data_IF_958928194515
#
_entry.id   IF_958928194515
#
_cell.length_a   1.000
_cell.length_b   1.000
_cell.length_c   1.000
_cell.angle_alpha   90.00
_cell.angle_beta   90.00
_cell.angle_gamma   90.00
#
_symmetry.space_group_name_H-M   'P 1'
#
loop_
_entity.id
_entity.type
_entity.pdbx_description
1 polymer ?
#
# COMPACT_ATOMS: atom_id res chain seq x y z
N UNK A 1 -31.27 16.36 -4.47
CA UNK A 1 -30.63 15.77 -3.32
C UNK A 1 -29.42 15.00 -3.66
N UNK A 2 -27.91 15.75 -3.88
CA UNK A 2 -26.44 15.01 -4.71
C UNK A 2 -26.80 13.49 -4.40
N UNK A 3 -26.35 12.24 -4.94
CA UNK A 3 -25.59 11.13 -5.01
C UNK A 3 -24.83 10.96 -3.85
N UNK A 4 -24.02 12.46 -3.55
CA UNK A 4 -23.06 12.19 -2.58
C UNK A 4 -23.41 11.95 -0.98
N UNK A 5 -24.64 12.70 -1.39
CA UNK A 5 -25.67 12.20 0.04
C UNK A 5 -25.38 10.86 0.79
N UNK A 6 -26.18 10.06 -0.21
CA UNK A 6 -26.37 8.99 -0.27
C UNK A 6 -25.25 8.27 0.03
N UNK A 7 -24.20 8.44 -0.39
CA UNK A 7 -22.34 7.83 0.03
C UNK A 7 -22.52 7.77 1.38
N UNK A 8 -22.98 9.20 2.36
CA UNK A 8 -22.49 9.34 3.70
C UNK A 8 -23.16 8.25 4.53
N UNK A 9 -24.70 7.95 4.44
CA UNK A 9 -25.23 7.66 5.21
C UNK A 9 -25.00 6.13 5.70
N UNK A 10 -24.28 5.82 4.62
CA UNK A 10 -23.70 4.13 4.69
C UNK A 10 -22.26 4.09 5.20
N UNK A 11 -22.23 4.60 6.15
CA UNK A 11 -20.82 4.84 7.32
C UNK A 11 -21.03 3.11 8.17
N UNK A 12 -20.14 2.28 8.09
CA UNK A 12 -20.04 1.71 8.94
C UNK A 12 -19.42 2.37 10.12
N UNK A 13 -20.18 2.03 11.35
CA UNK A 13 -19.95 2.58 12.54
C UNK A 13 -18.61 2.10 13.22
N UNK A 14 -17.36 3.08 13.00
CA UNK A 14 -16.55 2.90 12.70
C UNK A 14 -16.03 2.49 15.04
N UNK A 15 -15.28 1.63 15.11
CA UNK A 15 -15.36 1.53 16.56
C UNK A 15 -13.92 2.15 17.10
N UNK A 16 -13.06 2.55 15.93
CA UNK A 16 -12.08 3.75 16.16
C UNK A 16 -12.17 4.59 15.43
N UNK A 17 -12.56 5.82 15.48
CA UNK A 17 -12.82 6.79 14.33
C UNK A 17 -11.74 7.94 14.99
N UNK A 18 -11.22 8.10 15.81
CA UNK A 18 -9.88 8.75 16.53
C UNK A 18 -9.10 9.65 15.51
N UNK A 19 -8.61 8.49 14.57
CA UNK A 19 -7.61 9.46 13.24
C UNK A 19 -8.46 10.08 11.98
N UNK A 20 -9.66 9.78 12.07
CA UNK A 20 -11.12 10.51 11.12
C UNK A 20 -11.41 11.93 11.81
N UNK A 21 -11.10 11.88 13.47
CA UNK A 21 -11.86 12.77 14.00
C UNK A 21 -10.77 14.17 13.83
N UNK A 22 -9.16 13.64 14.02
CA UNK A 22 -8.28 14.09 14.23
C UNK A 22 -8.26 14.89 12.62
N UNK A 23 -8.26 14.22 11.23
CA UNK A 23 -8.06 15.07 10.29
C UNK A 23 -8.97 15.92 10.44
N UNK A 24 -10.62 15.64 10.82
CA UNK A 24 -11.56 16.74 10.74
C UNK A 24 -11.66 18.04 11.58
N UNK A 25 -10.57 18.10 11.99
CA UNK A 25 -10.28 18.86 13.54
C UNK A 25 -10.76 19.04 14.84
N UNK A 26 -11.49 17.40 15.21
CA UNK A 26 -12.35 17.51 16.06
C UNK A 26 -11.66 17.41 17.24
N UNK A 27 -12.17 17.33 18.84
CA UNK A 27 -11.18 16.81 19.43
C UNK A 27 -11.45 15.69 19.82
N UNK A 28 -10.20 15.20 20.27
CA UNK A 28 -9.76 13.62 20.38
C UNK A 28 -9.27 13.51 21.86
N UNK A 29 -9.27 12.12 22.60
CA UNK A 29 -9.00 12.21 23.82
C UNK A 29 -7.30 11.87 23.76
N UNK A 30 -6.38 11.39 22.50
CA UNK A 30 -5.26 11.13 22.35
C UNK A 30 -4.92 11.76 21.18
N UNK A 31 -3.57 12.07 20.70
CA UNK A 31 -3.12 11.88 19.09
C UNK A 31 -2.96 10.20 18.85
N UNK A 32 -3.38 10.74 17.44
CA UNK A 32 -3.86 8.97 16.83
C UNK A 32 -2.92 8.63 15.93
N UNK A 33 -2.19 7.25 16.52
CA UNK A 33 -0.93 6.75 16.00
C UNK A 33 -0.98 5.59 15.07
N UNK A 34 0.21 5.75 13.80
CA UNK A 34 0.76 4.66 13.01
C UNK A 34 2.05 4.94 13.10
N UNK A 35 2.84 3.72 12.30
CA UNK A 35 4.08 3.25 12.34
C UNK A 35 4.20 2.87 10.80
N UNK A 36 5.48 3.86 10.31
CA UNK A 36 5.76 3.33 9.17
C UNK A 36 6.09 2.36 9.05
N UNK A 37 6.05 1.37 8.38
CA UNK A 37 6.69 -0.15 8.57
C UNK A 37 5.73 -1.06 9.43
N UNK A 38 4.69 -0.61 9.96
CA UNK A 38 4.20 -1.70 11.15
C UNK A 38 4.18 -2.85 10.72
N UNK A 39 3.32 -3.08 9.00
CA UNK A 39 3.74 -4.64 8.44
C UNK A 39 5.25 -4.79 8.12
N UNK A 40 5.98 -5.63 8.86
CA UNK A 40 6.91 -6.05 8.69
C UNK A 40 7.92 -7.24 9.77
N UNK A 41 8.80 -7.75 8.66
CA UNK A 41 9.97 -8.98 8.80
C UNK A 41 10.33 -8.79 10.46
N UNK A 42 9.81 -8.12 11.26
CA UNK A 42 9.39 -8.58 12.76
C UNK A 42 8.80 -8.98 13.66
N UNK A 43 7.63 -8.87 12.97
CA UNK A 43 6.26 -10.10 12.90
C UNK A 43 6.53 -11.05 12.47
N UNK A 44 6.22 -12.10 13.46
CA UNK A 44 6.43 -13.56 12.79
C UNK A 44 5.44 -14.51 11.60
N UNK A 45 4.12 -13.81 11.78
CA UNK A 45 2.98 -14.20 11.15
C UNK A 45 3.18 -13.27 9.58
N UNK A 46 4.11 -12.03 9.48
CA UNK A 46 4.74 -11.47 8.18
C UNK A 46 5.30 -12.47 7.85
N UNK A 47 6.54 -12.77 8.63
CA UNK A 47 7.33 -13.53 7.86
C UNK A 47 6.65 -14.96 7.05
N UNK A 48 5.73 -15.59 8.14
CA UNK A 48 5.52 -17.04 7.29
C UNK A 48 4.41 -16.55 6.06
N UNK A 49 3.74 -15.34 5.91
CA UNK A 49 2.89 -14.92 5.28
C UNK A 49 3.93 -14.50 3.78
N UNK A 50 5.14 -13.79 4.03
CA UNK A 50 5.94 -13.74 3.11
C UNK A 50 6.87 -14.75 2.44
N UNK A 51 7.05 -15.92 2.93
CA UNK A 51 7.62 -17.17 2.73
C UNK A 51 6.69 -17.98 1.75
N UNK A 52 5.16 -18.06 2.28
CA UNK A 52 4.20 -18.13 1.48
C UNK A 52 3.90 -17.85 0.34
N UNK A 53 3.97 -16.66 0.03
CA UNK A 53 3.97 -15.59 -1.19
C UNK A 53 4.92 -16.33 -2.49
N UNK A 54 6.35 -16.50 -2.01
CA UNK A 54 7.23 -16.99 -2.19
C UNK A 54 8.32 -15.44 -2.95
N UNK A 55 7.64 -14.72 -3.67
CA UNK A 55 8.57 -12.92 -3.59
C UNK A 55 7.70 -12.12 -2.90
N UNK A 56 8.53 -10.83 -3.37
CA UNK A 56 8.30 -9.48 -2.41
C UNK A 56 7.01 -8.85 -3.04
N UNK A 57 7.24 -8.99 -4.23
CA UNK A 57 6.68 -8.40 -5.44
C UNK A 57 5.48 -9.22 -5.45
N UNK A 58 5.52 -10.92 -5.61
CA UNK A 58 4.09 -11.61 -5.32
C UNK A 58 3.27 -11.19 -4.07
N UNK A 59 3.89 -10.93 -3.14
CA UNK A 59 3.04 -10.21 -1.77
C UNK A 59 2.87 -8.75 -1.86
N UNK A 60 3.23 -8.29 -2.87
CA UNK A 60 2.32 -6.83 -2.96
C UNK A 60 1.52 -6.67 -4.01
N UNK A 61 1.29 -7.39 -5.24
CA UNK A 61 0.35 -7.65 -5.83
C UNK A 61 -0.70 -8.74 -6.20
N UNK A 62 -0.66 -9.24 -4.80
CA UNK A 62 -1.66 -9.94 -4.34
C UNK A 62 -2.43 -9.38 -3.09
N UNK A 63 -3.58 -8.82 -3.78
CA UNK A 63 -4.84 -8.15 -3.23
C UNK A 63 -5.01 -8.83 -1.33
N UNK A 64 -4.91 -10.28 -1.28
CA UNK A 64 -5.46 -10.69 -0.17
C UNK A 64 -4.15 -11.24 0.74
N UNK A 65 -3.11 -11.08 -0.05
CA UNK A 65 -1.88 -11.54 0.98
C UNK A 65 -1.72 -9.82 1.67
N UNK A 66 -1.88 -8.86 0.67
CA UNK A 66 -1.58 -7.15 1.15
C UNK A 66 -1.85 -6.87 2.26
N UNK A 67 -3.99 -7.38 1.82
CA UNK A 67 -4.43 -7.14 2.99
C UNK A 67 -4.05 -7.85 4.24
N UNK A 68 -3.92 -9.19 3.95
CA UNK A 68 -3.34 -9.74 5.48
C UNK A 68 -2.34 -9.41 6.20
N UNK A 69 -1.31 -8.52 5.34
CA UNK A 69 -0.22 -8.20 6.18
C UNK A 69 -0.65 -7.09 7.06
N UNK A 70 -1.65 -6.37 6.36
CA UNK A 70 -2.02 -4.92 6.37
C UNK A 70 -2.05 -4.94 7.49
N UNK A 71 -3.60 -5.97 7.90
CA UNK A 71 -4.38 -6.28 8.98
C UNK A 71 -2.93 -6.75 10.29
N UNK A 72 -2.16 -7.44 9.91
CA UNK A 72 -1.44 -8.39 11.30
C UNK A 72 -0.72 -7.88 12.40
N UNK A 73 -0.08 -6.25 12.00
CA UNK A 73 -0.06 -5.28 13.21
C UNK A 73 -1.22 -4.44 14.02
N UNK A 74 -2.61 -4.81 12.93
CA UNK A 74 -3.37 -4.12 13.63
C UNK A 74 -4.10 -5.49 15.00
N UNK A 75 -3.96 -6.13 14.76
CA UNK A 75 -4.79 -7.18 15.69
C UNK A 75 -3.77 -7.20 16.58
N UNK A 76 -2.27 -6.95 16.83
CA UNK A 76 -1.47 -6.91 17.98
C UNK A 76 -1.43 -5.38 18.37
N UNK A 77 -1.28 -4.66 18.01
CA UNK A 77 -1.55 -2.98 18.69
C UNK A 77 -2.11 -2.73 18.54
N UNK A 78 -2.96 -1.61 19.61
CA UNK A 78 -3.97 -1.10 19.39
C UNK A 78 -3.76 0.34 18.16
N UNK A 79 -3.19 0.34 17.43
CA UNK A 79 -2.91 1.39 16.10
C UNK A 79 -4.35 2.31 15.88
N UNK A 80 -4.43 3.61 15.09
CA UNK A 80 -5.41 4.32 15.09
C UNK A 80 -5.50 4.27 13.10
N UNK A 81 -5.08 3.81 12.53
CA UNK A 81 -4.53 3.73 10.98
C UNK A 81 -3.45 2.80 10.61
N UNK A 82 -3.69 2.65 9.28
CA UNK A 82 -3.19 1.83 8.73
C UNK A 82 -2.83 2.29 7.41
N UNK A 83 -1.79 1.97 6.66
CA UNK A 83 -1.24 2.09 5.44
C UNK A 83 -1.52 0.84 4.55
N UNK A 84 -1.62 0.65 3.40
CA UNK A 84 -2.21 -0.51 2.85
C UNK A 84 -0.76 -0.55 2.37
N UNK A 85 -0.24 -2.20 2.35
CA UNK A 85 0.93 -2.90 2.50
C UNK A 85 1.49 -2.81 1.00
N UNK A 86 2.22 -2.05 0.43
CA UNK A 86 2.58 -1.88 -1.22
C UNK A 86 4.63 -1.65 -1.01
N UNK A 87 5.41 -1.19 -2.12
CA UNK A 87 6.20 -0.43 -2.03
C UNK A 87 6.63 0.46 -2.82
N UNK A 88 7.46 1.09 -2.78
CA UNK A 88 7.77 2.30 -3.52
C UNK A 88 7.84 2.31 -5.37
N UNK A 89 8.67 1.03 -5.72
CA UNK A 89 8.56 0.41 -6.85
C UNK A 89 7.64 -0.33 -7.82
N UNK A 90 6.53 -0.38 -7.19
CA UNK A 90 5.32 -0.68 -8.02
C UNK A 90 4.55 0.02 -8.71
N UNK A 91 5.20 1.24 -8.75
CA UNK A 91 4.66 2.37 -9.56
C UNK A 91 5.61 2.50 -11.23
N UNK A 92 6.69 2.84 -10.39
CA UNK A 92 7.83 2.27 -11.45
C UNK A 92 7.81 1.31 -11.97
N UNK A 93 7.59 -0.31 -11.91
CA UNK A 93 7.61 -1.41 -12.57
C UNK A 93 6.60 -1.14 -13.14
N UNK A 94 5.44 -0.80 -12.34
CA UNK A 94 3.74 -0.79 -13.82
C UNK A 94 4.23 0.51 -14.80
N UNK A 95 4.78 1.45 -14.85
CA UNK A 95 5.08 2.10 -15.92
C UNK A 95 6.06 1.57 -17.04
N UNK A 96 6.59 0.44 -16.42
CA UNK A 96 7.08 -0.59 -17.46
C UNK A 96 8.73 -0.56 -17.44
N UNK A 97 9.33 -0.24 -16.32
CA UNK A 97 10.58 0.28 -16.17
C UNK A 97 11.82 -1.57 -15.95
N UNK A 98 10.87 -2.23 -15.79
CA UNK A 98 12.01 -3.73 -15.59
C UNK A 98 12.35 -3.91 -14.04
N UNK A 99 11.69 -3.64 -13.21
CA UNK A 99 11.96 -4.02 -11.96
C UNK A 99 12.53 -5.52 -11.52
N UNK A 100 13.57 -5.91 -10.89
CA UNK A 100 14.47 -6.57 -10.89
C UNK A 100 15.34 -6.46 -9.50
N UNK A 101 15.65 -7.92 -8.96
CA UNK A 101 16.23 -7.92 -8.07
C UNK A 101 17.66 -8.76 -7.99
N UNK A 102 18.57 -8.26 -7.72
CA UNK A 102 20.23 -8.70 -7.43
C UNK A 102 20.34 -9.05 -5.97
N UNK A 103 21.18 -10.27 -5.96
CA UNK A 103 21.54 -10.82 -4.67
C UNK A 103 22.72 -9.99 -4.21
N UNK A 104 22.29 -9.30 -3.30
CA UNK A 104 23.34 -8.99 -2.50
C UNK A 104 23.29 -6.99 -3.13
N UNK A 105 22.85 -6.78 -3.77
CA UNK A 105 22.50 -5.51 -4.67
C UNK A 105 21.44 -4.69 -4.34
N UNK A 106 20.32 -5.45 -4.10
CA UNK A 106 18.82 -5.28 -3.88
C UNK A 106 17.69 -4.89 -4.90
N UNK A 107 17.40 -3.81 -5.22
CA UNK A 107 16.24 -3.33 -5.95
C UNK A 107 16.64 -2.72 -7.25
N UNK A 108 16.57 -3.47 -8.55
CA UNK A 108 16.72 -2.61 -9.90
C UNK A 108 16.14 -2.40 -10.80
N UNK A 109 16.32 -1.21 -11.88
CA UNK A 109 15.81 -1.28 -12.89
C UNK A 109 16.74 -1.64 -14.33
N UNK A 110 16.12 -2.72 -15.10
CA UNK A 110 16.37 -2.77 -16.50
C UNK A 110 16.61 -1.35 -17.43
N UNK A 111 15.28 -0.42 -17.22
CA UNK A 111 15.55 1.02 -17.87
C UNK A 111 15.61 1.58 -17.07
N UNK A 112 16.28 2.69 -16.63
CA UNK A 112 16.39 3.74 -15.35
C UNK A 112 15.71 4.83 -16.29
N UNK A 113 14.92 5.71 -15.79
CA UNK A 113 15.04 7.21 -16.59
C UNK A 113 16.40 8.07 -16.37
N UNK A 114 16.87 8.95 -17.40
CA UNK A 114 17.65 9.36 -17.02
C UNK A 114 17.53 10.87 -17.83
N UNK A 115 16.85 11.23 -18.39
CA UNK A 115 16.22 12.37 -19.38
C UNK A 115 15.33 12.63 -19.33
N UNK A 116 14.68 13.99 -19.95
CA UNK A 116 13.28 14.29 -19.88
C UNK A 116 12.40 13.85 -20.84
N UNK A 117 12.90 12.90 -21.88
CA UNK A 117 12.70 12.87 -23.20
C UNK A 117 12.50 11.38 -23.15
N UNK A 118 12.67 10.63 -21.80
CA UNK A 118 12.24 9.77 -21.63
C UNK A 118 11.07 9.43 -20.47
N UNK A 119 11.28 10.42 -19.63
CA UNK A 119 9.79 11.02 -18.41
C UNK A 119 8.78 11.00 -19.57
N UNK A 120 8.86 11.92 -20.80
CA UNK A 120 7.83 12.19 -21.63
C UNK A 120 7.53 10.78 -23.01
N UNK A 121 8.30 9.91 -23.08
CA UNK A 121 7.76 8.66 -23.23
C UNK A 121 7.42 7.66 -22.23
N UNK A 122 7.24 7.96 -20.83
CA UNK A 122 6.29 6.83 -20.41
C UNK A 122 5.01 6.96 -20.61
N UNK A 123 4.40 5.85 -20.83
CA UNK A 123 3.20 5.52 -21.08
C UNK A 123 2.38 5.58 -19.47
N UNK A 124 1.91 6.15 -19.52
CA UNK A 124 0.97 6.33 -18.12
C UNK A 124 -0.58 5.99 -18.50
N UNK A 125 -1.36 5.30 -19.12
CA UNK A 125 -2.75 4.93 -19.45
C UNK A 125 -2.94 4.50 -18.42
N UNK A 126 -4.24 5.23 -17.53
CA UNK A 126 -4.42 5.07 -15.96
C UNK A 126 -5.35 3.97 -16.20
N UNK A 127 -5.75 3.20 -16.86
CA UNK A 127 -6.50 1.90 -16.83
C UNK A 127 -5.71 1.10 -17.01
N UNK A 128 -4.42 0.95 -18.06
CA UNK A 128 -3.41 -0.12 -18.11
C UNK A 128 -2.69 -0.36 -16.50
N UNK A 129 -2.30 0.98 -16.22
CA UNK A 129 -1.38 0.76 -14.96
C UNK A 129 -2.32 0.53 -13.78
N UNK A 130 -3.42 0.54 -13.49
CA UNK A 130 -3.93 0.21 -12.74
C UNK A 130 -4.13 -1.50 -12.40
N UNK A 131 -4.76 -1.94 -14.13
CA UNK A 131 -4.63 -3.71 -14.04
C UNK A 131 -3.23 -4.10 -13.60
N UNK A 132 -1.97 -3.65 -14.07
CA UNK A 132 -0.55 -3.51 -13.87
C UNK A 132 -0.43 -3.84 -11.78
N UNK A 133 -0.44 -2.48 -11.37
CA UNK A 133 -0.88 -2.65 -9.77
C UNK A 133 -1.58 -3.27 -9.08
N UNK A 134 -2.77 -3.25 -9.22
CA UNK A 134 -3.81 -4.79 -9.06
C UNK A 134 -3.64 -5.68 -9.46
N UNK A 135 -3.18 -6.44 -10.36
CA UNK A 135 -2.90 -7.32 -10.65
C UNK A 135 -4.53 -8.19 -11.32
N UNK A 136 -4.59 -9.04 -11.45
CA UNK A 136 -6.05 -9.19 -11.98
C UNK A 136 -7.01 -10.08 -10.68
#
# INVERSE_FOLDING_TARGET
KSNSQKRVDSMVSLENDRFLRALMREPVDRTPLWMMRQAGRYLPEYRATRAEAGSFMALCTNPELACEVTLQPLRRYAMDAAILFSDILTVPDALGLGLYFSEGEGPRFERPIASAAEVAALDAEQDELLDRLTGP
#
